data_IF_353463527557
#
_entry.id   IF_353463527557
#
_cell.length_a   1.000
_cell.length_b   1.000
_cell.length_c   1.000
_cell.angle_alpha   90.00
_cell.angle_beta   90.00
_cell.angle_gamma   90.00
#
_symmetry.space_group_name_H-M   'P 1'
#
loop_
_entity.id
_entity.type
_entity.pdbx_description
1 polymer ?
#
# COMPACT_ATOMS: atom_id res chain seq x y z
N UNK A 1 -9.23 0.03 37.41
CA UNK A 1 -9.65 -1.10 36.62
C UNK A 1 -8.39 -2.00 36.94
N UNK A 2 -8.40 -2.76 37.55
CA UNK A 2 -7.08 -3.95 38.08
C UNK A 2 -6.26 -4.16 36.73
N UNK A 3 -5.15 -4.72 37.19
CA UNK A 3 -4.41 -5.03 36.34
C UNK A 3 -4.97 -6.30 35.29
N UNK A 4 -5.52 -7.03 35.19
CA UNK A 4 -6.02 -8.23 34.68
C UNK A 4 -7.22 -7.64 34.19
N UNK A 5 -7.94 -6.83 34.48
CA UNK A 5 -9.28 -6.12 33.24
C UNK A 5 -8.77 -5.15 32.36
N UNK A 6 -7.39 -4.09 32.77
CA UNK A 6 -6.63 -3.58 32.06
C UNK A 6 -6.38 -4.61 30.72
N UNK A 7 -5.64 -5.47 31.33
CA UNK A 7 -4.71 -6.54 30.02
C UNK A 7 -5.94 -7.35 29.35
N UNK A 8 -7.15 -7.09 29.57
CA UNK A 8 -7.96 -7.73 28.57
C UNK A 8 -8.45 -6.90 27.77
N UNK A 9 -8.82 -5.67 28.34
CA UNK A 9 -9.88 -4.42 28.05
C UNK A 9 -9.04 -4.10 26.60
N UNK A 10 -7.23 -4.03 26.55
CA UNK A 10 -6.38 -3.93 25.78
C UNK A 10 -6.69 -5.36 24.58
N UNK A 11 -6.74 -6.15 25.03
CA UNK A 11 -6.54 -7.48 23.93
C UNK A 11 -7.65 -7.33 23.35
N UNK A 12 -9.07 -6.98 24.34
CA UNK A 12 -10.49 -6.95 23.25
C UNK A 12 -10.50 -5.85 22.30
N UNK A 13 -9.75 -4.77 22.66
CA UNK A 13 -9.66 -3.90 21.64
C UNK A 13 -9.26 -4.84 20.49
N UNK A 14 -7.67 -5.02 20.57
CA UNK A 14 -7.52 -5.49 19.21
C UNK A 14 -8.19 -6.58 18.80
N UNK A 15 -8.59 -7.32 19.26
CA UNK A 15 -9.35 -8.60 18.52
C UNK A 15 -10.83 -7.96 18.07
N UNK A 16 -11.15 -6.82 18.32
CA UNK A 16 -12.61 -6.05 17.41
C UNK A 16 -11.48 -5.40 16.63
N UNK A 17 -10.82 -4.70 16.62
CA UNK A 17 -10.23 -3.92 14.95
C UNK A 17 -9.32 -5.44 14.22
N UNK A 18 -9.57 -6.09 14.72
CA UNK A 18 -9.01 -7.00 13.50
C UNK A 18 -10.45 -7.65 12.73
N UNK A 19 -11.13 -7.87 13.53
CA UNK A 19 -12.14 -8.08 13.31
C UNK A 19 -13.48 -7.26 12.09
N UNK A 20 -13.25 -5.99 12.77
CA UNK A 20 -13.99 -4.90 11.67
C UNK A 20 -13.02 -4.78 10.70
N UNK A 21 -11.59 -5.11 10.01
CA UNK A 21 -10.99 -4.71 9.14
C UNK A 21 -11.05 -6.10 8.02
N UNK A 22 -12.00 -6.67 8.07
CA UNK A 22 -12.70 -7.51 7.43
C UNK A 22 -13.88 -7.62 6.43
N UNK A 23 -14.61 -6.49 7.67
CA UNK A 23 -16.23 -6.07 6.90
C UNK A 23 -15.95 -5.63 5.81
N UNK A 24 -17.00 -5.50 4.76
CA UNK A 24 -17.58 -5.43 3.49
C UNK A 24 -16.24 -5.59 2.42
N UNK A 25 -15.04 -6.62 2.62
CA UNK A 25 -14.34 -7.29 1.60
C UNK A 25 -15.34 -8.09 1.37
N UNK A 26 -14.48 -8.68 -0.06
CA UNK A 26 -15.11 -9.93 -0.75
C UNK A 26 -14.37 -11.23 -0.14
N UNK A 27 -14.74 -12.17 -0.91
CA UNK A 27 -13.55 -13.64 -0.52
C UNK A 27 -12.08 -13.47 -0.83
N UNK A 28 -12.50 -13.17 -2.13
CA UNK A 28 -11.50 -12.98 -2.89
C UNK A 28 -10.34 -11.81 -1.95
N UNK A 29 -10.56 -10.69 -1.76
CA UNK A 29 -9.88 -9.30 -1.44
C UNK A 29 -9.19 -10.52 0.13
N UNK A 30 -10.46 -11.17 1.15
CA UNK A 30 -9.90 -11.48 2.39
C UNK A 30 -8.79 -13.13 1.93
N UNK A 31 -8.58 -13.57 0.97
CA UNK A 31 -7.83 -14.73 0.84
C UNK A 31 -6.74 -14.11 0.17
N UNK A 32 -6.36 -12.86 -1.32
CA UNK A 32 -5.26 -12.70 -1.71
C UNK A 32 -3.95 -12.69 -1.09
N UNK A 33 -3.08 -13.08 -1.58
CA UNK A 33 -1.46 -13.11 -0.89
C UNK A 33 -0.97 -11.46 -1.73
N UNK A 34 -0.87 -10.84 -0.55
CA UNK A 34 -0.77 -9.27 -0.51
C UNK A 34 1.21 -8.93 -0.74
N UNK A 35 2.02 -10.10 -0.02
CA UNK A 35 3.10 -9.78 -0.20
C UNK A 35 4.08 -11.23 -0.71
N UNK A 36 5.19 -10.96 -0.83
CA UNK A 36 5.86 -11.85 -1.63
C UNK A 36 6.08 -13.37 -0.55
N UNK A 37 5.32 -12.94 0.77
CA UNK A 37 5.66 -14.31 1.52
C UNK A 37 4.44 -15.01 2.28
N UNK A 38 2.74 -14.04 0.61
CA UNK A 38 1.81 -14.56 1.06
C UNK A 38 0.78 -14.21 2.52
N UNK A 39 1.17 -13.18 2.91
CA UNK A 39 0.48 -12.54 4.19
C UNK A 39 -1.12 -11.89 3.28
N UNK A 40 -2.05 -12.40 4.00
CA UNK A 40 -3.45 -12.32 3.83
C UNK A 40 -4.34 -12.00 4.88
N UNK A 41 -5.52 -11.34 4.73
CA UNK A 41 -6.25 -10.99 5.57
C UNK A 41 -6.84 -12.34 6.34
N UNK A 42 -7.47 -13.35 5.85
CA UNK A 42 -7.97 -14.70 6.47
C UNK A 42 -7.14 -15.22 7.15
N UNK A 43 -5.92 -15.51 6.74
CA UNK A 43 -5.06 -16.53 7.10
C UNK A 43 -4.43 -16.03 8.52
N UNK A 44 -4.49 -14.37 8.98
CA UNK A 44 -3.88 -13.96 10.28
C UNK A 44 -5.09 -14.31 10.62
N UNK A 45 -6.60 -14.25 10.50
CA UNK A 45 -7.56 -14.32 11.62
C UNK A 45 -7.33 -15.93 11.78
N UNK A 46 -6.76 -16.68 11.27
CA UNK A 46 -6.90 -18.66 10.82
C UNK A 46 -5.65 -18.41 11.86
N UNK A 47 -4.62 -18.06 11.94
CA UNK A 47 -3.51 -18.14 12.77
C UNK A 47 -3.94 -17.33 14.12
N UNK A 48 -4.61 -16.28 14.26
CA UNK A 48 -5.34 -15.78 15.64
C UNK A 48 -5.89 -16.78 16.11
N UNK A 49 -6.92 -17.20 15.75
CA UNK A 49 -7.55 -18.70 16.14
C UNK A 49 -6.84 -19.67 16.98
N UNK A 50 -5.76 -19.92 16.49
CA UNK A 50 -4.26 -20.85 16.77
C UNK A 50 -3.62 -20.40 17.95
N UNK A 51 -3.38 -19.06 18.04
CA UNK A 51 -2.77 -18.16 18.84
C UNK A 51 -3.79 -18.09 20.26
N UNK A 52 -5.05 -18.48 20.51
CA UNK A 52 -5.74 -18.12 21.57
C UNK A 52 -6.00 -19.51 22.09
N UNK A 53 -6.40 -20.45 21.10
CA UNK A 53 -6.30 -21.54 21.63
C UNK A 53 -5.05 -22.47 22.59
N UNK A 54 -3.76 -21.85 21.72
CA UNK A 54 -2.19 -22.38 22.86
C UNK A 54 -2.33 -21.17 23.51
N UNK A 55 -2.05 -20.11 23.17
CA UNK A 55 -1.34 -19.14 24.83
C UNK A 55 -2.93 -19.37 25.81
N UNK A 56 -3.95 -19.43 25.49
CA UNK A 56 -4.98 -19.07 26.84
C UNK A 56 -5.88 -20.48 26.73
N UNK A 57 -5.51 -21.36 25.99
CA UNK A 57 -5.62 -23.07 26.12
C UNK A 57 -4.96 -24.00 26.94
N UNK A 58 -3.98 -24.09 25.88
CA UNK A 58 -3.25 -25.63 26.00
C UNK A 58 -2.24 -25.24 27.20
N UNK A 59 -1.66 -24.24 27.05
CA UNK A 59 -0.44 -23.79 28.23
C UNK A 59 -1.27 -23.92 29.82
N UNK A 60 -2.52 -24.13 29.92
CA UNK A 60 -3.15 -23.57 31.13
C UNK A 60 -3.73 -25.07 31.25
N UNK A 61 -3.58 -25.94 30.71
CA UNK A 61 -4.01 -27.19 30.51
C UNK A 61 -6.03 -27.31 30.58
N UNK A 62 -5.83 -26.60 29.60
CA UNK A 62 -7.44 -25.99 29.23
C UNK A 62 -7.82 -25.77 27.81
N UNK A 63 -7.39 -27.15 26.76
CA UNK A 63 -7.84 -27.91 25.61
C UNK A 63 -8.55 -27.25 25.06
N UNK A 64 -8.60 -26.43 23.93
CA UNK A 64 -9.64 -25.80 23.42
C UNK A 64 -9.77 -26.84 21.79
N UNK A 65 -10.85 -26.27 20.79
CA UNK A 65 -10.67 -27.57 19.91
C UNK A 65 -9.54 -28.09 19.17
N UNK A 66 -9.75 -28.97 18.53
CA UNK A 66 -8.50 -29.74 17.54
C UNK A 66 -8.38 -28.81 16.82
N UNK A 67 -7.25 -28.26 16.34
CA UNK A 67 -7.06 -27.78 14.93
C UNK A 67 -5.78 -28.50 13.79
N UNK A 68 -6.58 -29.15 12.90
CA UNK A 68 -6.01 -30.39 11.97
C UNK A 68 -4.81 -29.42 11.56
N UNK A 69 -4.47 -28.62 11.33
CA UNK A 69 -3.61 -27.65 10.78
C UNK A 69 -2.79 -27.34 11.32
N UNK A 70 -2.18 -27.13 12.69
CA UNK A 70 -1.55 -27.32 13.83
C UNK A 70 -0.93 -28.28 14.57
N UNK A 71 -1.25 -30.03 13.62
CA UNK A 71 -0.86 -31.29 13.85
C UNK A 71 0.70 -31.49 13.68
N UNK A 72 1.33 -32.60 13.81
CA UNK A 72 3.08 -32.39 13.82
C UNK A 72 2.97 -32.82 11.94
N UNK A 73 2.13 -33.49 11.48
CA UNK A 73 1.68 -34.13 9.70
C UNK A 73 1.20 -32.68 9.22
N UNK A 74 0.72 -31.73 9.83
CA UNK A 74 0.60 -30.01 8.96
C UNK A 74 1.84 -29.85 7.97
N UNK A 75 0.66 -29.00 7.03
CA UNK A 75 1.93 -28.62 5.88
C UNK A 75 2.07 -27.31 6.98
N UNK A 76 3.21 -26.59 6.73
CA UNK A 76 4.46 -25.72 6.73
C UNK A 76 3.16 -24.48 6.87
N UNK A 77 3.01 -23.47 7.77
CA UNK A 77 2.42 -22.70 7.90
C UNK A 77 0.94 -22.78 7.20
N UNK A 78 0.08 -23.89 7.59
CA UNK A 78 -1.09 -23.90 7.31
C UNK A 78 -2.20 -23.19 8.03
N UNK A 79 -1.92 -22.63 9.10
CA UNK A 79 -2.45 -21.58 9.91
C UNK A 79 -2.97 -20.33 8.94
N UNK A 80 -1.42 -19.90 8.44
CA UNK A 80 -1.65 -18.88 7.57
C UNK A 80 -2.74 -18.50 6.00
N UNK A 81 -3.05 -19.27 6.04
CA UNK A 81 -3.79 -19.42 4.67
C UNK A 81 -5.63 -19.79 4.98
N UNK A 82 -6.23 -20.06 4.17
CA UNK A 82 -7.50 -21.15 4.48
C UNK A 82 -7.64 -21.78 3.04
N UNK A 83 -7.79 -23.23 3.39
CA UNK A 83 -8.19 -23.99 2.15
C UNK A 83 -9.79 -23.21 1.34
N UNK A 84 -9.86 -24.01 0.20
CA UNK A 84 -10.69 -23.38 -0.66
C UNK A 84 -12.57 -24.03 -0.04
N UNK A 85 -12.46 -24.73 1.40
CA UNK A 85 -13.29 -25.37 1.82
C UNK A 85 -13.65 -24.54 2.78
N UNK A 86 -12.80 -23.81 3.57
CA UNK A 86 -12.67 -23.35 5.10
C UNK A 86 -13.57 -21.65 4.62
N UNK A 87 -14.62 -21.44 4.78
CA UNK A 87 -15.12 -20.26 4.61
C UNK A 87 -14.65 -19.53 5.39
N UNK A 88 -14.94 -18.02 4.90
CA UNK A 88 -15.01 -16.80 5.30
C UNK A 88 -15.52 -16.80 6.49
N UNK A 89 -16.91 -17.07 6.54
CA UNK A 89 -17.57 -17.49 7.82
C UNK A 89 -17.17 -18.20 8.82
N UNK A 90 -16.81 -19.31 8.44
CA UNK A 90 -15.90 -20.71 9.24
C UNK A 90 -14.89 -20.16 9.89
N UNK A 91 -14.12 -19.46 9.36
CA UNK A 91 -13.08 -18.76 10.04
C UNK A 91 -13.32 -18.02 11.03
N UNK A 92 -14.02 -17.21 10.84
CA UNK A 92 -14.04 -15.81 11.76
C UNK A 92 -14.79 -16.22 12.73
N UNK A 93 -15.77 -17.22 12.78
CA UNK A 93 -16.81 -17.92 13.81
C UNK A 93 -15.48 -19.29 14.59
N UNK A 94 -14.63 -19.89 14.13
CA UNK A 94 -13.63 -20.34 14.63
C UNK A 94 -13.14 -19.44 15.55
N UNK A 95 -12.31 -17.98 15.31
CA UNK A 95 -11.56 -17.27 15.75
C UNK A 95 -12.98 -16.88 17.01
N UNK A 96 -13.77 -16.24 16.81
CA UNK A 96 -14.76 -16.01 17.87
C UNK A 96 -14.93 -17.33 19.17
N UNK A 97 -14.89 -18.40 18.60
CA UNK A 97 -15.13 -19.50 19.60
C UNK A 97 -13.56 -19.85 20.42
N UNK A 98 -12.62 -19.46 19.71
CA UNK A 98 -11.03 -19.50 20.20
C UNK A 98 -11.20 -18.21 20.85
N UNK A 99 -11.82 -17.04 20.92
CA UNK A 99 -11.46 -15.35 21.83
C UNK A 99 -12.44 -16.03 22.82
N UNK A 100 -13.58 -16.47 22.75
CA UNK A 100 -14.64 -16.85 24.05
C UNK A 100 -13.44 -18.36 24.82
N UNK A 101 -13.23 -19.19 24.39
CA UNK A 101 -12.75 -20.21 25.47
C UNK A 101 -11.20 -19.41 25.95
N UNK A 102 -10.58 -18.55 25.73
CA UNK A 102 -9.69 -17.65 26.01
C UNK A 102 -10.01 -16.64 27.13
N UNK A 103 -11.64 -16.01 26.94
CA UNK A 103 -11.82 -15.31 27.91
C UNK A 103 -12.71 -16.50 29.06
N UNK A 104 -12.98 -17.61 29.00
CA UNK A 104 -13.23 -18.39 30.28
C UNK A 104 -12.34 -18.59 31.16
N UNK A 105 -10.79 -18.72 30.57
CA UNK A 105 -9.22 -18.80 30.56
C UNK A 105 -9.28 -17.71 31.52
N UNK A 106 -9.32 -16.70 30.72
CA UNK A 106 -9.10 -15.31 31.50
C UNK A 106 -9.95 -14.87 33.07
N UNK A 107 -11.37 -15.35 32.63
CA UNK A 107 -12.10 -15.18 34.22
C UNK A 107 -11.61 -16.18 35.33
N UNK A 108 -11.39 -17.49 34.98
CA UNK A 108 -11.37 -18.61 35.99
C UNK A 108 -10.12 -18.87 36.03
N UNK A 109 -8.96 -17.72 35.72
CA UNK A 109 -7.47 -17.94 36.71
C UNK A 109 -7.31 -16.95 37.01
N UNK A 110 -6.14 -16.53 37.98
CA UNK A 110 -5.55 -15.18 38.83
C UNK A 110 -4.38 -15.10 38.14
N UNK A 111 -3.82 -14.18 37.92
CA UNK A 111 -2.77 -12.92 37.29
C UNK A 111 -1.46 -14.43 37.40
N UNK A 112 -1.10 -14.90 38.23
CA UNK A 112 -0.11 -15.49 39.14
C UNK A 112 -0.04 -16.66 38.53
N UNK A 113 -1.15 -17.05 38.53
CA UNK A 113 -1.85 -19.03 37.74
C UNK A 113 -0.35 -19.15 36.46
N UNK A 114 0.09 -20.66 37.23
CA UNK A 114 1.00 -21.03 36.33
C UNK A 114 0.86 -21.69 35.06
N UNK A 115 1.60 -21.58 33.77
CA UNK A 115 1.35 -22.43 33.09
C UNK A 115 2.42 -22.43 32.33
N UNK A 116 2.52 -23.41 31.35
CA UNK A 116 3.86 -24.01 30.69
C UNK A 116 3.89 -24.11 29.05
N UNK A 117 4.56 -23.28 28.55
CA UNK A 117 4.50 -22.79 27.01
C UNK A 117 5.92 -24.10 26.56
N UNK A 118 5.54 -25.05 25.93
CA UNK A 118 6.85 -25.93 25.62
C UNK A 118 8.14 -25.41 24.54
N UNK A 119 7.68 -24.78 23.68
CA UNK A 119 8.71 -24.31 22.73
C UNK A 119 9.20 -23.01 23.09
N UNK A 120 9.25 -22.53 24.32
CA UNK A 120 9.58 -21.10 24.67
C UNK A 120 11.03 -21.55 25.44
N UNK A 121 12.24 -20.87 25.32
CA UNK A 121 13.91 -20.95 26.35
C UNK A 121 13.34 -20.91 27.55
N UNK A 122 12.48 -20.30 28.26
CA UNK A 122 11.77 -20.20 29.53
C UNK A 122 10.42 -20.70 29.99
N UNK A 123 10.11 -22.06 29.49
CA UNK A 123 8.27 -22.28 29.07
C UNK A 123 8.01 -22.05 30.54
N UNK A 124 8.30 -21.71 31.42
CA UNK A 124 7.35 -21.82 32.81
C UNK A 124 6.68 -20.53 32.82
N UNK A 125 6.05 -19.98 32.57
CA UNK A 125 5.19 -19.12 32.60
C UNK A 125 3.25 -18.47 33.84
N UNK A 126 3.53 -17.43 33.60
CA UNK A 126 2.35 -16.97 34.64
C UNK A 126 1.37 -16.57 33.42
N UNK A 127 -0.17 -16.76 33.73
CA UNK A 127 -1.41 -15.66 33.13
C UNK A 127 -0.91 -14.31 32.36
N UNK A 128 -0.68 -13.37 33.62
CA UNK A 128 0.23 -12.45 33.12
C UNK A 128 0.94 -12.02 32.11
N UNK A 129 1.83 -13.18 32.37
CA UNK A 129 3.06 -12.80 31.38
C UNK A 129 2.57 -13.76 29.55
N UNK A 130 1.72 -14.53 29.40
CA UNK A 130 1.01 -15.19 28.49
C UNK A 130 -0.28 -13.47 27.82
N UNK A 131 -0.96 -13.09 29.20
CA UNK A 131 -2.01 -12.15 28.14
C UNK A 131 -1.08 -10.96 27.42
N UNK A 132 0.41 -10.78 28.15
CA UNK A 132 1.03 -9.50 27.33
C UNK A 132 1.56 -10.10 26.27
N UNK A 133 2.17 -10.99 26.35
CA UNK A 133 2.76 -11.45 24.97
C UNK A 133 1.17 -12.05 23.71
N UNK A 134 0.58 -12.51 24.39
CA UNK A 134 -0.55 -12.59 23.07
C UNK A 134 -1.41 -11.27 23.20
N UNK A 135 -1.24 -10.29 23.61
CA UNK A 135 -1.47 -8.88 23.16
C UNK A 135 -0.82 -8.19 21.96
N UNK A 136 0.76 -8.39 22.50
CA UNK A 136 2.20 -7.92 21.09
C UNK A 136 1.73 -8.97 20.42
N UNK A 137 1.43 -10.21 20.19
CA UNK A 137 1.22 -10.65 19.16
C UNK A 137 0.17 -10.36 17.92
N UNK A 138 -1.04 -10.53 19.05
CA UNK A 138 -2.60 -9.86 17.88
C UNK A 138 -2.32 -8.45 17.62
N UNK A 139 -1.43 -7.60 18.29
CA UNK A 139 -1.14 -5.89 17.76
C UNK A 139 -0.26 -5.66 16.96
N UNK A 140 0.67 -7.15 16.61
CA UNK A 140 1.26 -7.03 15.31
C UNK A 140 0.44 -7.28 14.27
N UNK A 141 -0.13 -8.40 14.51
CA UNK A 141 -0.93 -8.99 12.97
C UNK A 141 -1.84 -7.86 12.76
N UNK A 142 -2.83 -7.09 13.44
CA UNK A 142 -3.95 -6.37 13.75
C UNK A 142 -2.84 -4.86 12.81
N UNK A 143 -1.94 -4.60 13.04
CA UNK A 143 -0.62 -3.33 12.60
C UNK A 143 -1.05 -4.38 10.97
N UNK A 144 -0.53 -5.59 11.04
CA UNK A 144 -0.28 -6.11 9.27
C UNK A 144 -1.64 -6.22 8.33
N UNK A 145 -2.48 -6.17 9.24
CA UNK A 145 -4.18 -6.01 8.72
C UNK A 145 -4.47 -4.47 8.37
N UNK A 146 -4.30 -3.57 9.23
CA UNK A 146 -4.30 -2.39 8.75
C UNK A 146 -4.00 -2.09 7.56
N UNK A 147 -2.60 -2.15 7.28
CA UNK A 147 -1.87 -2.12 6.25
C UNK A 147 -2.18 -2.73 5.15
N UNK A 148 -2.57 -4.41 4.88
CA UNK A 148 -3.13 -4.88 4.07
C UNK A 148 -4.45 -4.39 3.50
N UNK A 149 -5.37 -3.96 4.27
CA UNK A 149 -6.52 -3.58 4.14
C UNK A 149 -6.46 -1.82 3.21
N UNK A 150 -5.49 -0.86 3.98
CA UNK A 150 -5.10 0.34 3.13
C UNK A 150 -5.18 -0.17 1.77
N UNK A 151 -3.99 -1.19 1.63
CA UNK A 151 -3.13 -1.34 0.33
C UNK A 151 -4.74 -2.56 -0.80
N UNK A 152 -5.74 -2.33 -0.05
CA UNK A 152 -7.08 -3.45 -1.01
C UNK A 152 -7.80 -2.14 -1.40
N UNK A 153 -8.23 -1.43 -0.32
CA UNK A 153 -9.61 -0.41 -0.58
C UNK A 153 -8.98 0.87 0.01
N UNK A 154 -8.22 1.25 0.25
CA UNK A 154 -8.20 2.56 0.74
C UNK A 154 -8.25 2.75 2.33
N UNK A 155 -9.65 1.82 2.57
CA UNK A 155 -9.76 1.94 4.38
C UNK A 155 -8.85 2.26 5.27
N UNK A 156 -8.63 3.36 5.84
CA UNK A 156 -7.47 3.45 6.95
C UNK A 156 -8.44 3.56 7.94
N UNK A 157 -7.53 3.53 9.65
CA UNK A 157 -8.15 3.99 10.60
C UNK A 157 -7.90 2.32 11.83
N UNK A 158 -7.76 3.06 12.92
CA UNK A 158 -7.18 1.98 14.00
C UNK A 158 -7.99 0.72 14.41
N UNK A 159 -9.21 1.77 14.59
CA UNK A 159 -10.71 1.50 14.94
C UNK A 159 -11.81 1.96 14.58
N UNK A 160 -12.94 1.29 14.54
CA UNK A 160 -14.24 1.99 14.14
C UNK A 160 -14.76 2.89 15.06
N UNK A 161 -14.78 2.77 15.95
CA UNK A 161 -15.10 3.99 17.11
C UNK A 161 -14.05 5.09 17.12
N UNK A 162 -12.59 4.80 16.71
CA UNK A 162 -11.62 6.08 16.89
C UNK A 162 -10.62 5.49 15.89
N UNK A 163 -10.61 5.91 14.97
CA UNK A 163 -9.70 5.62 13.81
C UNK A 163 -7.99 6.38 14.24
N UNK A 164 -8.02 7.58 14.87
CA UNK A 164 -6.70 7.97 15.12
C UNK A 164 -6.14 8.47 13.70
N UNK A 165 -6.57 9.25 13.08
CA UNK A 165 -6.46 9.88 11.94
C UNK A 165 -6.64 11.28 12.32
N UNK A 166 -6.16 12.11 11.40
CA UNK A 166 -6.30 13.73 11.28
C UNK A 166 -7.73 14.14 10.86
N UNK A 167 -8.41 14.63 11.39
CA UNK A 167 -9.77 15.28 11.14
C UNK A 167 -10.22 16.13 10.37
N UNK A 168 -10.98 16.62 9.66
CA UNK A 168 -11.79 17.52 8.93
C UNK A 168 -11.38 17.80 7.30
N UNK A 169 -12.11 18.19 6.83
CA UNK A 169 -12.40 18.58 5.27
C UNK A 169 -11.53 19.07 4.71
N UNK A 170 -10.45 20.03 5.36
CA UNK A 170 -9.52 20.57 5.40
C UNK A 170 -8.18 19.90 4.96
N UNK A 171 -8.05 18.30 5.41
CA UNK A 171 -6.63 17.76 5.37
C UNK A 171 -6.74 16.91 4.02
N UNK A 172 -6.22 17.59 3.14
CA UNK A 172 -5.75 16.46 1.86
C UNK A 172 -4.75 15.43 2.05
N UNK A 173 -5.04 14.16 1.83
CA UNK A 173 -4.44 13.03 2.19
C UNK A 173 -3.08 12.98 0.67
N UNK A 174 -3.67 13.58 -0.30
CA UNK A 174 -2.95 13.78 -1.69
C UNK A 174 -1.30 15.04 -1.46
N UNK A 175 -1.95 15.87 -0.86
CA UNK A 175 -0.96 16.98 -0.47
C UNK A 175 0.25 16.59 0.53
N UNK A 176 -0.38 15.83 1.52
CA UNK A 176 0.17 14.62 2.94
C UNK A 176 1.08 14.03 1.79
N UNK A 177 0.74 13.23 1.25
CA UNK A 177 1.50 11.68 -0.03
C UNK A 177 2.52 12.96 -0.57
N UNK A 178 1.66 13.86 -0.80
CA UNK A 178 3.10 14.14 -2.19
C UNK A 178 4.36 15.18 -1.56
N UNK A 179 3.78 15.38 -0.39
CA UNK A 179 5.22 16.00 0.97
C UNK A 179 6.35 15.00 1.24
N UNK A 180 5.21 13.96 1.53
CA UNK A 180 6.43 12.76 2.09
C UNK A 180 7.32 12.32 1.04
N UNK A 181 6.72 12.10 0.02
CA UNK A 181 7.01 11.63 -1.31
C UNK A 181 8.35 12.54 -1.44
N UNK A 182 8.34 13.94 -1.30
CA UNK A 182 9.42 14.81 -1.51
C UNK A 182 10.17 14.80 -0.41
N UNK A 183 10.10 14.48 0.66
CA UNK A 183 11.19 14.98 1.76
C UNK A 183 11.69 13.60 1.44
N UNK A 184 11.23 12.30 0.98
CA UNK A 184 12.42 10.92 0.54
C UNK A 184 12.90 10.84 -0.63
N UNK A 185 12.76 12.31 -1.58
CA UNK A 185 13.03 12.29 -2.75
C UNK A 185 14.65 13.32 -2.43
N UNK A 186 14.05 13.92 -1.53
CA UNK A 186 15.21 14.93 -0.96
C UNK A 186 16.65 14.12 -0.05
N UNK A 187 16.07 13.32 0.39
CA UNK A 187 17.13 12.89 1.30
C UNK A 187 17.99 11.94 0.65
N UNK A 188 17.93 11.19 -0.70
CA UNK A 188 18.43 10.50 -1.18
C UNK A 188 18.40 10.82 -2.91
N UNK A 189 17.94 12.27 -3.17
CA UNK A 189 18.53 12.93 -4.47
C UNK A 189 17.99 14.36 -4.05
N UNK A 190 19.08 14.67 -3.41
CA UNK A 190 18.88 16.34 -3.25
C UNK A 190 18.61 17.75 -4.17
N UNK A 191 17.53 17.75 -4.21
CA UNK A 191 16.70 19.01 -4.95
C UNK A 191 15.85 18.43 -6.47
N UNK A 192 15.89 16.67 -6.36
CA UNK A 192 15.39 16.19 -7.51
C UNK A 192 13.56 16.73 -7.18
N UNK A 193 12.65 16.27 -8.49
CA UNK A 193 11.14 16.42 -8.27
C UNK A 193 10.84 14.93 -8.67
N UNK A 194 9.57 14.29 -8.24
CA UNK A 194 8.91 13.59 -8.69
C UNK A 194 9.09 13.61 -10.12
N UNK A 195 8.53 12.77 -10.79
CA UNK A 195 8.58 12.81 -12.07
C UNK A 195 7.25 11.37 -12.63
N UNK A 196 6.09 11.87 -12.98
CA UNK A 196 4.88 11.41 -13.07
C UNK A 196 5.04 11.57 -14.16
N UNK A 197 5.33 10.23 -15.21
CA UNK A 197 4.44 10.52 -16.28
C UNK A 197 3.54 9.82 -17.07
N UNK A 198 2.09 10.17 -17.16
CA UNK A 198 0.78 10.41 -17.69
C UNK A 198 0.26 10.03 -16.34
N UNK A 199 -1.12 9.25 -16.12
CA UNK A 199 -1.96 8.97 -14.82
C UNK A 199 -0.98 7.59 -14.15
N UNK A 200 -1.18 7.48 -13.26
CA UNK A 200 -1.19 6.05 -12.60
C UNK A 200 -1.49 4.70 -13.23
N UNK A 201 -1.02 4.18 -13.32
CA UNK A 201 -1.71 2.50 -14.07
C UNK A 201 -0.70 2.06 -15.09
N UNK A 202 -1.78 1.45 -16.38
CA UNK A 202 -0.60 0.69 -17.24
C UNK A 202 -0.15 1.85 -18.31
N UNK A 203 -0.49 2.77 -18.30
CA UNK A 203 -0.09 4.14 -19.04
C UNK A 203 1.55 4.51 -18.94
N UNK A 204 1.15 5.32 -17.41
CA UNK A 204 2.70 5.35 -16.83
C UNK A 204 3.33 4.66 -16.95
N UNK A 205 3.35 2.87 -16.60
CA UNK A 205 4.18 2.10 -16.68
C UNK A 205 5.03 1.72 -17.79
N UNK A 206 3.88 1.94 -19.09
CA UNK A 206 4.60 1.73 -20.38
C UNK A 206 5.15 2.90 -20.90
N UNK A 207 4.98 3.90 -20.38
CA UNK A 207 5.78 5.18 -20.68
C UNK A 207 7.13 5.41 -20.13
N UNK A 208 6.84 4.93 -18.47
CA UNK A 208 8.88 4.59 -18.07
C UNK A 208 9.48 3.19 -18.85
N UNK A 209 8.89 2.66 -19.35
CA UNK A 209 9.88 1.68 -19.43
C UNK A 209 10.89 1.57 -20.69
N UNK A 210 10.35 2.46 -21.66
CA UNK A 210 11.34 2.96 -22.69
C UNK A 210 12.30 3.90 -21.78
N UNK A 211 12.02 4.55 -21.05
CA UNK A 211 12.51 5.68 -20.30
C UNK A 211 14.03 5.02 -19.50
N UNK A 212 13.91 3.87 -18.74
CA UNK A 212 14.16 2.80 -18.06
C UNK A 212 15.65 2.07 -19.12
N UNK A 213 15.24 1.57 -20.35
CA UNK A 213 15.92 1.09 -21.53
C UNK A 213 16.91 1.82 -22.30
N UNK A 214 16.96 3.68 -21.78
CA UNK A 214 17.28 4.15 -22.40
C UNK A 214 16.78 4.83 -24.53
N UNK A 215 15.80 4.48 -24.44
CA UNK A 215 14.84 4.57 -25.93
C UNK A 215 14.20 5.78 -25.87
N UNK A 216 13.57 5.66 -24.90
CA UNK A 216 12.56 7.27 -24.57
C UNK A 216 14.05 8.39 -24.18
N UNK A 217 14.32 9.41 -24.68
CA UNK A 217 15.29 10.22 -24.77
C UNK A 217 14.56 11.69 -24.55
N UNK A 218 13.16 11.95 -24.75
CA UNK A 218 12.59 13.19 -24.98
C UNK A 218 11.29 12.88 -24.44
N UNK A 219 10.46 13.97 -23.88
CA UNK A 219 9.24 14.03 -23.69
C UNK A 219 8.52 15.39 -23.90
N UNK A 220 7.30 15.52 -23.73
CA UNK A 220 6.13 16.73 -24.62
C UNK A 220 5.53 16.74 -23.25
N UNK A 221 5.24 17.70 -22.75
CA UNK A 221 3.88 18.52 -22.01
C UNK A 221 3.38 19.86 -22.19
N UNK A 222 1.89 19.98 -22.20
CA UNK A 222 1.22 21.25 -21.88
C UNK A 222 2.13 22.54 -21.17
N UNK A 223 2.01 23.28 -22.09
CA UNK A 223 2.47 24.59 -20.85
C UNK A 223 1.74 25.36 -19.99
N UNK A 224 0.80 24.73 -20.30
CA UNK A 224 -0.60 25.10 -19.23
C UNK A 224 -0.79 23.67 -17.98
N UNK A 225 0.40 22.75 -18.12
CA UNK A 225 0.28 21.92 -16.89
C UNK A 225 1.31 22.91 -15.94
N UNK A 226 2.00 23.75 -16.21
CA UNK A 226 2.87 24.10 -15.26
C UNK A 226 1.70 25.71 -14.35
N UNK A 227 1.66 25.79 -13.29
CA UNK A 227 1.09 26.62 -12.55
C UNK A 227 2.27 27.84 -12.58
N UNK A 228 1.65 28.85 -12.45
CA UNK A 228 2.50 29.94 -11.78
C UNK A 228 3.63 30.00 -11.01
N UNK A 229 3.44 29.12 -10.02
CA UNK A 229 4.10 28.78 -9.06
C UNK A 229 5.05 27.54 -9.15
N UNK A 230 4.64 26.61 -10.63
CA UNK A 230 5.36 25.87 -10.83
C UNK A 230 6.05 26.18 -12.07
N UNK A 231 7.55 26.58 -11.74
CA UNK A 231 8.70 27.01 -12.60
C UNK A 231 8.93 25.84 -13.89
N UNK A 232 8.90 25.92 -15.34
CA UNK A 232 9.34 25.38 -16.26
C UNK A 232 10.37 24.33 -16.06
N UNK A 233 10.42 23.43 -16.34
CA UNK A 233 11.98 22.11 -16.20
C UNK A 233 12.91 23.07 -16.46
N UNK A 234 14.19 22.52 -15.93
CA UNK A 234 15.39 23.51 -16.47
C UNK A 234 16.67 22.13 -16.96
N UNK A 235 17.04 22.87 -17.90
CA UNK A 235 18.53 22.21 -17.65
C UNK A 235 19.23 21.77 -16.89
N UNK A 236 19.76 20.48 -16.32
CA UNK A 236 20.45 19.67 -15.40
C UNK A 236 19.65 19.56 -13.84
N UNK A 237 18.22 19.82 -14.15
CA UNK A 237 17.07 19.61 -13.23
C UNK A 237 16.90 18.25 -13.19
N UNK A 238 16.66 17.48 -11.84
CA UNK A 238 16.71 16.09 -11.99
C UNK A 238 15.29 15.74 -11.42
N UNK A 239 14.79 14.58 -12.12
CA UNK A 239 13.79 13.99 -11.48
C UNK A 239 13.67 12.31 -11.19
N UNK A 240 12.95 11.92 -10.41
CA UNK A 240 12.61 10.84 -9.83
C UNK A 240 11.57 9.80 -10.33
N UNK A 241 11.76 8.76 -11.36
CA UNK A 241 10.91 8.51 -11.92
C UNK A 241 10.10 7.64 -11.10
N UNK A 242 8.27 7.98 -10.83
CA UNK A 242 7.77 7.13 -9.60
C UNK A 242 6.58 6.40 -10.89
N UNK A 243 6.57 4.91 -10.71
CA UNK A 243 6.15 3.82 -11.29
C UNK A 243 4.25 3.97 -10.81
N UNK A 244 3.55 3.23 -11.26
CA UNK A 244 2.11 3.42 -11.04
C UNK A 244 1.98 2.50 -10.02
N UNK A 245 2.76 1.67 -8.90
CA UNK A 245 2.94 1.44 -7.67
C UNK A 245 3.72 2.21 -6.69
N UNK A 246 3.45 3.32 -6.95
CA UNK A 246 4.28 5.21 -6.77
C UNK A 246 5.83 4.76 -6.15
N UNK A 247 6.51 3.96 -6.61
CA UNK A 247 7.65 3.26 -6.14
C UNK A 247 8.37 3.86 -6.79
N UNK A 248 9.66 4.69 -6.50
CA UNK A 248 10.89 5.18 -7.31
C UNK A 248 11.98 3.97 -7.89
N UNK A 249 11.60 4.25 -9.78
CA UNK A 249 12.14 3.35 -10.80
C UNK A 249 13.43 3.81 -11.61
N UNK A 250 13.96 4.96 -11.37
CA UNK A 250 14.93 5.61 -11.57
C UNK A 250 15.11 6.88 -11.57
N UNK A 251 16.33 7.66 -12.03
CA UNK A 251 16.38 9.04 -11.97
C UNK A 251 16.65 9.41 -13.61
N UNK A 252 16.20 10.67 -13.94
CA UNK A 252 16.77 11.28 -15.26
C UNK A 252 17.07 12.61 -15.08
N UNK A 253 17.77 13.34 -15.67
CA UNK A 253 17.76 14.58 -15.65
C UNK A 253 18.00 15.41 -17.64
N UNK A 254 17.26 16.30 -17.17
CA UNK A 254 16.97 17.30 -18.18
C UNK A 254 18.25 18.04 -18.96
N UNK A 255 18.05 17.71 -19.84
CA UNK A 255 19.57 18.11 -20.84
C UNK A 255 18.91 19.48 -21.62
N UNK A 256 17.70 19.11 -22.12
CA UNK A 256 17.51 20.04 -22.84
C UNK A 256 16.02 20.51 -22.63
N UNK A 257 15.31 21.74 -23.20
CA UNK A 257 14.29 22.44 -23.22
C UNK A 257 13.84 23.64 -23.78
N UNK A 258 13.02 23.43 -24.83
CA UNK A 258 12.37 23.74 -25.40
C UNK A 258 10.45 24.28 -25.59
N UNK A 259 10.07 26.04 -25.30
CA UNK A 259 8.95 25.81 -25.60
C UNK A 259 8.40 26.54 -26.49
N UNK A 260 7.90 25.87 -27.62
CA UNK A 260 7.43 26.13 -28.81
C UNK A 260 5.38 25.49 -29.50
N UNK A 261 4.82 26.01 -30.42
CA UNK A 261 3.81 25.98 -30.37
C UNK A 261 3.73 24.45 -31.07
N UNK A 262 2.41 23.48 -30.68
CA UNK A 262 2.57 22.51 -30.83
C UNK A 262 2.75 21.98 -32.50
N UNK A 263 1.76 23.15 -33.32
CA UNK A 263 2.59 22.51 -34.81
C UNK A 263 4.04 23.19 -35.35
N UNK A 264 4.91 23.79 -34.50
CA UNK A 264 6.24 23.90 -34.90
C UNK A 264 7.01 22.15 -33.88
N UNK A 265 6.83 21.27 -33.58
CA UNK A 265 7.17 19.80 -33.44
C UNK A 265 7.86 19.35 -34.12
N UNK A 266 8.77 19.00 -34.37
CA UNK A 266 9.98 18.41 -35.80
C UNK A 266 10.24 16.89 -35.05
N UNK A 267 9.72 16.16 -36.12
CA UNK A 267 10.51 14.48 -36.54
C UNK A 267 11.10 13.72 -35.17
N UNK A 268 12.44 14.81 -35.10
CA UNK A 268 13.59 14.41 -34.20
C UNK A 268 13.25 14.30 -32.77
N UNK A 269 12.35 15.13 -32.10
CA UNK A 269 11.64 15.25 -31.21
C UNK A 269 10.56 13.79 -31.05
N UNK A 270 9.76 13.92 -32.03
CA UNK A 270 8.77 13.00 -32.08
C UNK A 270 9.31 11.39 -31.52
N UNK A 271 10.26 11.05 -32.89
CA UNK A 271 10.94 9.91 -32.47
C UNK A 271 12.06 9.67 -31.36
N UNK A 272 12.52 10.64 -30.65
CA UNK A 272 13.29 10.56 -29.40
C UNK A 272 12.44 10.70 -28.25
N UNK A 273 10.93 10.50 -27.88
CA UNK A 273 10.26 9.83 -27.36
C UNK A 273 10.05 8.04 -27.33
N UNK A 274 10.66 7.57 -28.03
CA UNK A 274 11.16 6.19 -28.09
C UNK A 274 9.49 5.53 -28.25
N UNK A 275 8.36 6.42 -27.93
CA UNK A 275 6.87 5.85 -28.17
C UNK A 275 6.57 4.53 -29.84
N UNK A 276 7.39 4.89 -30.67
CA UNK A 276 7.22 4.04 -32.09
C UNK A 276 6.75 5.25 -33.01
N UNK A 277 6.24 6.53 -32.57
CA UNK A 277 6.04 7.47 -33.67
C UNK A 277 7.08 7.46 -35.22
N UNK A 278 6.61 7.33 -36.03
CA UNK A 278 7.17 7.33 -37.38
C UNK A 278 6.82 8.57 -37.90
N UNK A 279 6.36 9.57 -37.55
CA UNK A 279 6.01 11.03 -38.31
C UNK A 279 5.28 12.04 -36.86
N UNK A 280 5.42 12.81 -37.43
CA UNK A 280 4.75 14.38 -36.19
C UNK A 280 3.22 13.90 -35.93
N UNK A 281 2.70 13.73 -37.32
CA UNK A 281 1.30 13.63 -37.44
C UNK A 281 0.87 12.51 -36.43
N UNK A 282 1.67 11.20 -36.22
CA UNK A 282 1.34 10.03 -35.06
C UNK A 282 1.51 10.83 -34.18
N UNK A 283 2.32 11.12 -33.90
CA UNK A 283 2.82 11.77 -32.48
C UNK A 283 2.06 12.90 -31.84
N UNK A 284 1.72 13.52 -32.77
CA UNK A 284 0.44 14.83 -33.02
C UNK A 284 -0.65 14.50 -32.36
N UNK A 285 -1.34 13.32 -33.09
CA UNK A 285 -2.73 12.84 -33.18
C UNK A 285 -2.68 11.62 -31.49
N UNK A 286 -1.65 11.16 -31.23
CA UNK A 286 -1.58 10.56 -29.75
C UNK A 286 -1.36 11.59 -28.38
N UNK A 287 -0.76 12.47 -28.62
CA UNK A 287 -0.63 13.72 -27.73
C UNK A 287 -1.86 14.73 -27.66
N UNK A 288 -2.67 15.00 -28.45
CA UNK A 288 -3.99 15.48 -28.80
C UNK A 288 -5.16 14.88 -28.14
N UNK A 289 -5.09 13.66 -28.12
CA UNK A 289 -6.09 12.68 -27.78
C UNK A 289 -5.59 12.97 -26.51
N UNK A 290 -4.84 12.63 -25.62
CA UNK A 290 -4.22 12.54 -24.09
C UNK A 290 -4.37 13.59 -23.55
N UNK A 291 -3.84 14.76 -24.33
CA UNK A 291 -4.30 16.43 -24.07
C UNK A 291 -5.86 16.62 -23.84
N UNK A 292 -6.27 16.54 -24.62
CA UNK A 292 -7.71 16.85 -24.87
C UNK A 292 -8.86 15.68 -24.39
N UNK A 293 -8.49 15.04 -23.45
CA UNK A 293 -9.16 14.00 -22.55
C UNK A 293 -9.64 14.51 -21.28
N UNK A 294 -11.12 14.06 -21.15
CA UNK A 294 -11.73 14.46 -19.54
C UNK A 294 -10.51 14.20 -18.42
N UNK A 295 -9.68 13.59 -18.40
CA UNK A 295 -9.22 13.36 -17.71
C UNK A 295 -7.74 14.16 -17.02
N UNK A 296 -7.50 14.71 -18.02
CA UNK A 296 -6.55 15.97 -18.14
C UNK A 296 -7.20 17.10 -18.11
N UNK A 297 -8.24 17.60 -18.84
CA UNK A 297 -8.95 19.08 -18.34
C UNK A 297 -9.07 18.74 -17.03
N UNK A 298 -9.71 18.28 -16.26
CA UNK A 298 -10.12 17.66 -15.14
C UNK A 298 -8.99 18.40 -14.25
N UNK A 299 -7.83 17.50 -14.47
CA UNK A 299 -6.16 17.95 -13.98
C UNK A 299 -5.76 19.36 -14.27
N UNK A 300 -6.13 19.96 -14.99
CA UNK A 300 -5.78 21.22 -15.47
C UNK A 300 -6.93 22.23 -14.54
N UNK A 301 -7.52 21.78 -14.43
CA UNK A 301 -8.50 22.87 -14.20
C UNK A 301 -9.97 23.32 -15.14
N UNK A 302 -9.25 23.14 -16.31
CA UNK A 302 -9.73 23.84 -17.12
C UNK A 302 -10.86 22.87 -18.34
N UNK A 303 -12.06 23.10 -18.24
CA UNK A 303 -13.29 22.06 -18.56
C UNK A 303 -13.11 22.44 -20.62
N UNK A 304 -12.72 24.07 -20.65
CA UNK A 304 -13.08 23.96 -22.16
C UNK A 304 -11.59 24.09 -22.82
N UNK A 305 -10.50 23.53 -22.19
CA UNK A 305 -9.18 23.30 -23.09
C UNK A 305 -9.82 23.16 -24.42
N UNK A 306 -9.06 23.98 -25.21
CA UNK A 306 -8.62 23.43 -26.83
C UNK A 306 -7.26 23.30 -27.05
N UNK A 307 -7.02 22.33 -27.80
CA UNK A 307 -5.41 22.10 -28.27
C UNK A 307 -5.63 22.56 -29.74
N UNK A 308 -4.14 23.30 -30.12
CA UNK A 308 -4.07 23.24 -31.33
C UNK A 308 -2.88 23.72 -31.95
N UNK A 309 -2.94 23.83 -33.28
CA UNK A 309 -1.21 24.91 -33.82
C UNK A 309 -0.70 25.09 -32.78
N UNK A 310 -0.95 26.43 -32.33
CA UNK A 310 -0.96 27.77 -31.49
C UNK A 310 -0.92 27.12 -30.25
N UNK A 311 -0.95 26.01 -29.38
CA UNK A 311 -1.19 25.89 -28.17
C UNK A 311 0.70 25.62 -27.93
N UNK A 312 0.61 25.88 -26.88
CA UNK A 312 2.38 25.85 -26.23
C UNK A 312 2.33 24.80 -26.03
N UNK A 313 3.78 24.05 -26.11
CA UNK A 313 4.33 22.85 -25.52
C UNK A 313 5.54 22.61 -25.32
N UNK A 314 5.86 22.02 -24.08
CA UNK A 314 7.14 22.45 -23.48
C UNK A 314 8.05 20.86 -23.85
N UNK A 315 9.24 20.86 -24.60
CA UNK A 315 9.86 19.82 -25.36
C UNK A 315 11.08 19.67 -24.08
N UNK A 316 10.98 18.33 -23.93
CA UNK A 316 12.47 18.08 -22.97
C UNK A 316 13.04 16.73 -23.44
N UNK A 317 14.44 17.37 -23.53
CA UNK A 317 14.85 15.97 -24.11
C UNK A 317 15.68 16.07 -22.18
N UNK A 318 15.37 14.45 -22.51
CA UNK A 318 15.81 13.82 -20.72
C UNK A 318 16.84 13.12 -20.99
N UNK A 319 18.42 12.79 -19.82
CA UNK A 319 18.49 11.93 -19.83
C UNK A 319 18.42 10.74 -18.76
N UNK A 320 18.35 9.45 -18.92
CA UNK A 320 18.63 8.73 -17.72
C UNK A 320 19.56 8.59 -17.09
N UNK A 321 19.80 8.54 -15.71
CA UNK A 321 21.36 8.83 -15.17
C UNK A 321 21.48 7.47 -14.13
N UNK A 322 20.41 6.95 -13.54
CA UNK A 322 20.21 5.94 -12.71
C UNK A 322 18.83 4.78 -12.85
N UNK A 323 19.22 3.78 -12.32
CA UNK A 323 18.21 2.27 -12.73
C UNK A 323 17.74 2.49 -11.18
N UNK A 324 16.72 2.23 -10.36
CA UNK A 324 16.59 1.79 -9.28
C UNK A 324 15.85 0.17 -9.01
#
# INVERSE_FOLDING_TARGET
MDDKATLKTYLDSLRSALLWKLEGLDEWQLRWPMTPTGSNLLGIVKHLAAMEYGYLGHVFDRPGEELPWMGQDAEPNADLWATSDETVESVVRLYRRAVAHADETIASLDLDAAGHVPWWPQPDVTLHRVLVHLSVEVARHAGQVDVLRELLDGRVGMREANPNLPWGDEFSWESYVERVRQVAIDAQWPGARPGLYGFAGPQRDALLAPILRGAKTATSSLAAAYSVDDELPRVGEREVLISSAGMPVGVTETVEVRVVPLGEVDLEHAVEEGEGFRSVDEWRGAHERFWASDAMRAELGDPDLVVDDATPVVLQRIRLVETL
#
